data_IF_814390898271
#
_entry.id   IF_814390898271
#
_cell.length_a   1.000
_cell.length_b   1.000
_cell.length_c   1.000
_cell.angle_alpha   90.00
_cell.angle_beta   90.00
_cell.angle_gamma   90.00
#
_symmetry.space_group_name_H-M   'P 1'
#
loop_
_entity.id
_entity.type
_entity.pdbx_description
1 polymer ?
#
# COMPACT_ATOMS: atom_id res chain seq x y z
N UNK A 1 -11.27 31.14 -39.84
CA UNK A 1 -10.98 31.02 -38.04
C UNK A 1 -9.86 31.39 -38.23
N UNK A 2 -9.23 32.55 -37.93
CA UNK A 2 -8.25 33.61 -38.24
C UNK A 2 -7.23 32.88 -37.15
N UNK A 3 -5.63 32.67 -37.87
CA UNK A 3 -4.57 32.20 -36.99
C UNK A 3 -4.25 33.44 -36.21
N UNK A 4 -4.65 33.34 -35.20
CA UNK A 4 -4.28 34.49 -34.31
C UNK A 4 -2.09 34.54 -34.58
N UNK A 5 -1.74 35.09 -34.96
CA UNK A 5 -0.23 35.44 -34.93
C UNK A 5 0.22 35.67 -33.96
N UNK A 6 0.47 34.38 -33.03
CA UNK A 6 1.54 34.59 -32.22
C UNK A 6 2.83 34.45 -32.52
N UNK A 7 3.92 34.94 -31.59
CA UNK A 7 5.01 35.50 -31.85
C UNK A 7 5.79 33.86 -32.29
N UNK A 8 6.59 33.75 -33.31
CA UNK A 8 7.01 32.65 -33.66
C UNK A 8 7.99 32.24 -33.24
N UNK A 9 8.34 32.14 -32.26
CA UNK A 9 9.57 32.03 -31.08
C UNK A 9 9.12 30.57 -30.07
N UNK A 10 7.52 30.95 -30.27
CA UNK A 10 6.56 29.91 -29.47
C UNK A 10 6.18 29.18 -29.91
N UNK A 11 6.08 29.24 -30.98
CA UNK A 11 5.46 28.03 -32.11
C UNK A 11 5.63 26.55 -31.93
N UNK A 12 7.02 26.20 -31.72
CA UNK A 12 7.41 24.96 -31.20
C UNK A 12 6.95 24.46 -29.80
N UNK A 13 6.86 25.59 -29.07
CA UNK A 13 6.32 25.75 -27.37
C UNK A 13 4.82 25.04 -27.06
N UNK A 14 4.05 25.81 -28.09
CA UNK A 14 1.71 25.54 -28.59
C UNK A 14 2.19 24.43 -28.87
N UNK A 15 3.13 23.97 -30.13
CA UNK A 15 2.39 22.91 -30.91
C UNK A 15 2.91 21.78 -29.90
N UNK A 16 3.76 21.64 -29.33
CA UNK A 16 4.51 20.54 -28.42
C UNK A 16 3.44 20.69 -27.24
N UNK A 17 3.43 21.69 -26.80
CA UNK A 17 1.79 21.65 -25.46
C UNK A 17 0.71 20.78 -26.09
N UNK A 18 0.44 21.73 -27.13
CA UNK A 18 -1.05 20.91 -27.84
C UNK A 18 -1.09 19.34 -28.00
N UNK A 19 -0.01 18.83 -28.64
CA UNK A 19 0.03 17.57 -28.79
C UNK A 19 0.14 16.63 -27.30
N UNK A 20 1.07 17.43 -26.59
CA UNK A 20 1.06 16.55 -25.51
C UNK A 20 -0.28 16.73 -24.57
N UNK A 21 -0.92 17.68 -24.73
CA UNK A 21 -2.13 17.65 -23.89
C UNK A 21 -3.53 16.97 -24.97
N UNK A 22 -3.88 17.03 -26.13
CA UNK A 22 -4.38 16.18 -26.93
C UNK A 22 -3.87 14.41 -26.80
N UNK A 23 -2.53 14.16 -26.02
CA UNK A 23 -2.43 12.75 -26.05
C UNK A 23 -2.81 12.01 -24.39
N UNK A 24 -2.81 13.47 -23.66
CA UNK A 24 -3.38 13.18 -22.22
C UNK A 24 -5.15 12.90 -22.51
N UNK A 25 -5.78 13.82 -23.41
CA UNK A 25 -6.86 13.72 -23.55
C UNK A 25 -7.39 12.56 -24.07
N UNK A 26 -6.57 11.73 -24.76
CA UNK A 26 -6.79 10.58 -25.76
C UNK A 26 -7.26 9.48 -24.41
N UNK A 27 -5.85 9.31 -23.50
CA UNK A 27 -5.84 8.27 -22.33
C UNK A 27 -6.54 9.02 -21.40
N UNK A 28 -7.11 9.99 -21.12
CA UNK A 28 -8.19 9.87 -20.32
C UNK A 28 -9.66 9.49 -20.72
N UNK A 29 -10.03 9.97 -21.91
CA UNK A 29 -11.01 9.68 -22.57
C UNK A 29 -11.69 8.04 -22.72
N UNK A 30 -9.78 7.12 -22.89
CA UNK A 30 -10.15 5.81 -22.48
C UNK A 30 -10.25 5.21 -21.47
N UNK A 31 -9.95 6.13 -20.68
CA UNK A 31 -10.29 5.52 -18.79
C UNK A 31 -11.37 5.67 -18.49
N UNK A 32 -12.17 6.98 -19.13
CA UNK A 32 -13.31 7.56 -18.30
C UNK A 32 -14.39 6.50 -19.49
N UNK A 33 -14.01 5.85 -20.40
CA UNK A 33 -15.06 4.82 -21.10
C UNK A 33 -15.33 3.84 -20.15
N UNK A 34 -14.87 3.34 -19.35
CA UNK A 34 -14.83 2.14 -18.65
C UNK A 34 -15.60 2.24 -17.74
N UNK A 35 -16.82 1.86 -17.03
CA UNK A 35 -17.38 2.03 -15.71
C UNK A 35 -16.83 1.68 -14.58
N UNK A 36 -16.34 2.51 -13.67
CA UNK A 36 -15.96 2.72 -12.78
C UNK A 36 -16.06 1.18 -11.29
N UNK A 37 -16.95 0.97 -11.62
CA UNK A 37 -17.48 0.11 -10.58
C UNK A 37 -16.85 -1.11 -11.15
N UNK A 38 -16.71 -1.24 -12.56
CA UNK A 38 -16.21 -3.07 -13.49
C UNK A 38 -14.85 -3.16 -13.20
N UNK A 39 -14.21 -1.57 -12.92
CA UNK A 39 -12.83 -1.64 -12.85
C UNK A 39 -12.39 -1.79 -11.57
N UNK A 40 -13.14 -1.48 -10.71
CA UNK A 40 -12.50 -1.86 -9.21
C UNK A 40 -12.84 -2.90 -8.73
N UNK A 41 -13.91 -3.83 -9.61
CA UNK A 41 -14.06 -5.00 -9.30
C UNK A 41 -13.28 -5.77 -9.79
N UNK A 42 -12.68 -5.63 -10.23
CA UNK A 42 -11.19 -6.52 -11.22
C UNK A 42 -9.43 -5.96 -10.76
N UNK A 43 -9.94 -4.88 -9.68
CA UNK A 43 -8.54 -4.80 -9.01
C UNK A 43 -8.34 -5.18 -7.89
N UNK A 44 -7.31 -5.48 -6.65
CA UNK A 44 -6.75 -5.78 -5.66
C UNK A 44 -6.56 -4.19 -5.25
N UNK A 45 -7.06 -4.38 -3.60
CA UNK A 45 -7.21 -2.93 -2.82
C UNK A 45 -6.03 -2.04 -2.51
N UNK A 46 -4.55 -2.55 -3.16
CA UNK A 46 -3.78 -2.09 -3.38
C UNK A 46 -3.60 -1.22 -4.67
N UNK A 47 -3.95 -2.09 -5.70
CA UNK A 47 -3.95 -1.19 -7.12
C UNK A 47 -5.33 -0.28 -7.18
N UNK A 48 -6.05 -0.55 -6.05
CA UNK A 48 -7.30 0.72 -6.57
C UNK A 48 -7.01 1.79 -5.81
N UNK A 49 -6.13 1.72 -4.53
CA UNK A 49 -5.52 2.88 -4.03
C UNK A 49 -4.34 3.76 -5.12
N UNK A 50 -3.73 2.84 -5.85
CA UNK A 50 -2.41 3.19 -6.77
C UNK A 50 -3.86 4.14 -7.71
N UNK A 51 -4.42 3.57 -8.27
CA UNK A 51 -5.21 3.87 -9.00
C UNK A 51 -6.05 5.36 -8.98
N UNK A 52 -6.57 5.67 -8.08
CA UNK A 52 -6.99 6.84 -7.37
C UNK A 52 -6.27 7.80 -7.05
N UNK A 53 -5.36 6.88 -6.34
CA UNK A 53 -4.12 8.33 -6.05
C UNK A 53 -3.86 9.26 -7.36
N UNK A 54 -3.36 8.18 -8.76
CA UNK A 54 -3.01 8.49 -9.87
C UNK A 54 -4.16 9.38 -10.42
N UNK A 55 -5.13 8.68 -10.20
CA UNK A 55 -6.76 10.00 -11.03
C UNK A 55 -6.49 11.39 -9.89
N UNK A 56 -6.60 11.59 -9.12
CA UNK A 56 -6.28 12.90 -8.25
C UNK A 56 -5.11 13.49 -8.38
N UNK A 57 -3.70 12.96 -8.63
CA UNK A 57 -2.74 13.28 -8.91
C UNK A 57 -2.28 13.68 -10.42
N UNK A 58 -3.57 13.60 -10.96
CA UNK A 58 -3.53 13.76 -12.95
C UNK A 58 -4.98 15.52 -13.12
N UNK A 59 -5.62 15.00 -11.91
CA UNK A 59 -6.95 15.92 -12.14
C UNK A 59 -6.21 17.46 -11.40
N UNK A 60 -4.96 17.28 -10.15
CA UNK A 60 -4.15 18.55 -9.63
C UNK A 60 -3.05 18.92 -10.46
N UNK A 61 -2.86 18.54 -11.10
CA UNK A 61 -1.58 18.30 -12.13
C UNK A 61 -2.38 19.22 -13.59
N UNK A 62 -3.44 18.70 -13.80
CA UNK A 62 -4.31 19.55 -15.29
C UNK A 62 -4.73 20.72 -14.39
N UNK A 63 -4.94 20.84 -13.24
CA UNK A 63 -5.81 21.94 -12.55
C UNK A 63 -4.32 23.45 -12.22
N UNK A 64 -3.04 22.55 -12.12
CA UNK A 64 -2.05 23.27 -11.79
C UNK A 64 -1.33 24.00 -12.96
N UNK A 65 -1.47 23.36 -14.10
CA UNK A 65 -1.29 23.31 -15.74
C UNK A 65 -2.45 24.89 -16.25
N UNK A 66 -3.57 24.60 -15.66
CA UNK A 66 -4.62 25.87 -16.02
C UNK A 66 -4.55 27.22 -15.12
N UNK A 67 -4.19 26.84 -13.60
CA UNK A 67 -3.63 27.62 -13.31
C UNK A 67 -2.33 28.87 -14.26
N UNK A 68 -1.37 28.48 -14.19
CA UNK A 68 -0.11 28.49 -15.23
C UNK A 68 -0.61 29.42 -16.29
N UNK A 69 -1.89 28.83 -17.19
CA UNK A 69 -2.29 29.43 -18.25
C UNK A 69 -3.09 31.13 -18.02
N UNK A 70 -3.80 30.45 -16.90
CA UNK A 70 -4.28 32.12 -16.61
C UNK A 70 -3.20 33.21 -15.99
N UNK A 71 -2.19 32.62 -15.75
CA UNK A 71 -1.18 33.43 -14.96
C UNK A 71 -0.99 33.67 -14.03
N UNK A 72 -1.65 32.86 -13.23
CA UNK A 72 -1.51 32.55 -11.39
C UNK A 72 -0.52 31.95 -11.10
N UNK A 73 0.51 32.21 -10.21
CA UNK A 73 1.38 31.30 -9.58
C UNK A 73 0.96 30.15 -8.98
N UNK A 74 0.77 29.21 -9.49
CA UNK A 74 0.40 28.07 -8.51
C UNK A 74 0.91 27.55 -7.34
N UNK A 75 2.48 28.06 -6.64
CA UNK A 75 3.01 27.53 -6.13
C UNK A 75 2.79 28.49 -5.22
N UNK A 76 1.79 29.61 -4.48
CA UNK A 76 1.27 30.66 -4.12
C UNK A 76 -0.36 29.93 -3.86
N UNK A 77 -0.55 29.10 -4.57
CA UNK A 77 -2.19 28.77 -4.76
C UNK A 77 -2.14 27.67 -4.13
N UNK A 78 -3.55 27.29 -3.34
CA UNK A 78 -3.78 25.65 -2.16
C UNK A 78 -3.28 24.51 -2.63
N UNK A 79 -3.74 24.47 -4.35
CA UNK A 79 -3.02 23.11 -5.25
C UNK A 79 -1.75 22.42 -4.62
N UNK A 80 -0.98 23.82 -3.83
CA UNK A 80 0.21 22.93 -3.79
C UNK A 80 0.62 22.03 -3.04
N UNK A 81 -0.82 22.32 -1.58
CA UNK A 81 -1.30 21.71 -0.52
C UNK A 81 -1.97 20.11 -0.88
N UNK A 82 -2.74 20.47 -1.88
CA UNK A 82 -3.56 19.33 -2.58
C UNK A 82 -2.17 18.17 -3.14
N UNK A 83 -1.07 18.89 -3.71
CA UNK A 83 -0.06 18.00 -4.25
C UNK A 83 0.81 17.32 -3.13
N UNK A 84 0.73 18.08 -2.25
CA UNK A 84 1.67 17.30 -1.20
C UNK A 84 1.08 16.40 -0.33
N UNK A 85 -0.24 16.86 0.01
CA UNK A 85 -1.23 15.99 0.36
C UNK A 85 -1.14 14.57 -0.37
N UNK A 86 -1.42 14.26 -1.68
CA UNK A 86 -1.10 13.40 -2.80
C UNK A 86 0.25 12.49 -2.18
N UNK A 87 1.37 13.62 -2.69
CA UNK A 87 2.47 12.85 -2.28
C UNK A 87 2.56 11.58 -0.88
N UNK A 88 2.10 12.41 0.48
CA UNK A 88 2.06 11.85 1.29
C UNK A 88 1.10 10.19 1.35
N UNK A 89 0.19 10.34 0.53
CA UNK A 89 -0.47 8.90 0.37
C UNK A 89 0.45 8.28 -0.51
N UNK A 90 1.00 8.45 -1.60
CA UNK A 90 2.04 8.04 -2.43
C UNK A 90 2.59 7.03 -2.01
N UNK A 91 3.95 8.30 -1.09
CA UNK A 91 4.44 6.92 -0.37
C UNK A 91 3.85 6.20 1.19
N UNK A 92 2.54 6.67 1.33
CA UNK A 92 2.16 5.33 1.89
C UNK A 92 2.21 4.30 1.34
N UNK A 93 1.86 4.47 0.21
CA UNK A 93 1.16 3.01 -0.21
C UNK A 93 2.77 2.49 -0.89
N UNK A 94 3.78 3.54 -1.07
CA UNK A 94 4.45 2.50 -1.37
C UNK A 94 5.30 2.24 -0.49
N UNK A 95 5.34 2.08 0.87
CA UNK A 95 5.94 1.71 2.47
C UNK A 95 5.17 0.86 2.61
N UNK A 96 3.40 0.35 2.40
CA UNK A 96 2.53 -0.83 2.55
C UNK A 96 2.99 -1.74 1.16
N UNK A 97 3.35 -1.52 0.12
CA UNK A 97 3.97 -2.61 -1.10
C UNK A 97 5.08 -3.26 -0.81
N UNK A 98 6.12 -2.11 -0.06
CA UNK A 98 7.52 -2.72 0.91
C UNK A 98 7.56 -3.80 1.54
N UNK A 99 6.77 -2.99 2.38
CA UNK A 99 6.10 -3.77 3.98
C UNK A 99 5.82 -5.41 3.54
N UNK A 100 4.72 -5.62 2.02
CA UNK A 100 4.56 -6.95 1.69
C UNK A 100 5.62 -7.36 1.06
N UNK A 101 6.86 -7.06 0.61
CA UNK A 101 7.65 -7.74 0.10
C UNK A 101 8.76 -8.11 0.88
N UNK A 102 8.94 -7.33 2.37
CA UNK A 102 9.75 -7.46 3.89
C UNK A 102 10.31 -8.77 4.05
N UNK A 103 11.17 -9.28 4.08
CA UNK A 103 12.00 -10.44 4.67
C UNK A 103 11.01 -10.79 6.08
N UNK A 104 10.20 -11.75 6.54
CA UNK A 104 9.82 -11.71 7.55
C UNK A 104 10.03 -12.60 8.43
N UNK A 105 10.16 -12.33 9.71
CA UNK A 105 10.90 -13.62 11.05
C UNK A 105 10.23 -14.96 10.99
N UNK A 106 10.54 -16.12 10.88
CA UNK A 106 10.20 -17.24 11.21
C UNK A 106 10.10 -16.86 12.79
N UNK A 107 9.01 -17.09 13.29
CA UNK A 107 8.60 -16.77 14.74
C UNK A 107 9.28 -18.19 15.36
N UNK A 108 8.85 -19.57 14.86
CA UNK A 108 8.50 -20.99 14.96
C UNK A 108 9.70 -21.02 14.95
N UNK A 109 10.90 -20.92 14.23
CA UNK A 109 12.10 -20.89 14.52
C UNK A 109 12.90 -20.45 15.10
N UNK A 110 12.73 -18.94 15.63
CA UNK A 110 13.35 -18.20 16.89
C UNK A 110 12.59 -19.05 17.85
N UNK A 111 11.70 -19.06 18.42
CA UNK A 111 10.95 -20.01 19.61
C UNK A 111 11.87 -21.19 19.57
N UNK A 112 12.28 -21.86 18.38
CA UNK A 112 13.24 -23.13 18.71
C UNK A 112 14.42 -23.00 18.89
N UNK A 113 15.17 -21.60 18.34
CA UNK A 113 16.22 -21.40 18.71
C UNK A 113 16.54 -21.24 20.42
N UNK A 114 15.36 -20.21 20.97
CA UNK A 114 15.39 -20.11 22.31
C UNK A 114 15.47 -21.15 23.55
N UNK A 115 14.39 -22.26 22.73
CA UNK A 115 14.25 -23.44 23.57
C UNK A 115 15.23 -24.30 23.78
N UNK A 116 16.00 -24.14 22.50
CA UNK A 116 17.50 -25.45 22.15
C UNK A 116 18.39 -24.47 23.52
N UNK A 117 18.68 -22.68 23.39
CA UNK A 117 19.51 -22.27 24.09
C UNK A 117 19.13 -22.18 25.67
N UNK A 118 17.81 -22.37 26.22
CA UNK A 118 17.35 -22.61 27.32
C UNK A 118 17.20 -24.03 27.67
N UNK A 119 18.21 -24.56 27.00
CA UNK A 119 18.08 -26.28 27.28
C UNK A 119 18.59 -26.61 28.60
N UNK A 120 18.42 -26.92 30.05
CA UNK A 120 18.72 -27.54 30.80
C UNK A 120 18.50 -28.98 31.41
N UNK A 121 19.42 -29.67 30.88
CA UNK A 121 19.50 -31.39 31.34
C UNK A 121 18.83 -31.63 32.40
N UNK A 122 19.44 -30.73 33.71
CA UNK A 122 19.39 -30.90 35.06
C UNK A 122 17.60 -30.38 35.75
N UNK A 123 17.02 -30.25 34.66
CA UNK A 123 16.02 -29.83 35.16
C UNK A 123 14.64 -30.79 34.22
N UNK A 124 14.93 -31.54 33.49
CA UNK A 124 14.36 -33.14 33.25
C UNK A 124 14.25 -33.82 34.35
N UNK A 125 15.12 -33.72 34.93
CA UNK A 125 15.74 -35.15 36.03
C UNK A 125 14.73 -34.64 37.18
N UNK A 126 14.53 -33.25 37.68
CA UNK A 126 13.98 -33.01 38.69
C UNK A 126 11.90 -32.71 38.45
N UNK A 127 11.68 -32.94 37.28
CA UNK A 127 10.77 -33.36 36.54
C UNK A 127 9.86 -34.53 36.52
N UNK A 128 11.21 -35.46 36.02
CA UNK A 128 10.79 -36.91 35.90
C UNK A 128 10.65 -37.32 37.50
N UNK A 129 11.41 -36.74 38.16
CA UNK A 129 11.60 -37.71 39.88
C UNK A 129 9.99 -37.01 40.21
N UNK A 130 9.35 -36.06 40.28
CA UNK A 130 8.21 -35.22 40.59
C UNK A 130 7.31 -36.33 40.07
N UNK A 131 7.36 -36.22 38.60
CA UNK A 131 6.07 -37.26 38.13
C UNK A 131 5.68 -38.82 38.57
N UNK A 132 7.27 -39.06 38.92
CA UNK A 132 7.30 -40.75 39.32
C UNK A 132 6.90 -41.07 41.13
N UNK A 133 6.71 -39.74 41.89
CA UNK A 133 6.47 -39.53 43.24
C UNK A 133 4.90 -40.02 43.67
N UNK A 134 3.73 -39.33 42.21
CA UNK A 134 2.57 -39.39 42.71
C UNK A 134 1.78 -40.46 41.83
N UNK A 135 2.63 -41.50 41.84
CA UNK A 135 1.55 -42.94 41.50
C UNK A 135 1.46 -44.14 41.98
N UNK A 136 1.67 -43.99 43.87
CA UNK A 136 1.54 -45.10 44.77
C UNK A 136 0.46 -45.07 45.68
N UNK A 137 -0.71 -44.88 45.26
CA UNK A 137 -2.09 -45.48 45.69
C UNK A 137 -2.58 -46.62 45.26
N UNK A 138 -3.16 -47.56 45.59
CA UNK A 138 -3.30 -48.36 45.22
C UNK A 138 -5.06 -48.46 45.46
N UNK A 139 -5.99 -48.27 44.42
CA UNK A 139 -7.52 -48.38 44.48
C UNK A 139 -7.96 -49.76 44.81
N UNK A 140 -8.87 -49.52 46.48
CA UNK A 140 -9.44 -49.92 47.04
C UNK A 140 -10.42 -50.23 46.30
N UNK A 141 -11.10 -51.72 45.83
CA UNK A 141 -12.40 -52.55 45.66
C UNK A 141 -13.49 -52.50 46.38
N UNK A 142 -14.57 -51.57 45.64
CA UNK A 142 -15.76 -51.26 46.48
C UNK A 142 -16.98 -52.41 45.19
N UNK A 143 -17.83 -52.50 46.03
CA UNK A 143 -18.55 -54.06 45.46
C UNK A 143 -19.78 -53.29 44.50
N UNK A 144 -19.98 -54.55 43.66
CA UNK A 144 -21.29 -54.11 42.53
C UNK A 144 -22.29 -53.93 44.03
N UNK A 145 -23.43 -53.79 43.78
CA UNK A 145 -24.81 -53.66 44.02
C UNK A 145 -25.53 -53.11 43.15
N UNK A 146 -27.02 -54.06 43.16
CA UNK A 146 -28.25 -54.07 42.21
C UNK A 146 -28.98 -52.80 41.98
#
# INVERSE_FOLDING_TARGET
MAAEDYPHEIDEQLTGFDSSVTSVKTILEQLMSMPRNDLLQKLDPLDQAKLDLMSAYTLNSLFWMYLVTQGINPREHGIKQELERIRTYMNRVKEITEKKKAARLDKGAAARFVRSALYDPDDKDSKKKAASTSSETPPLKRSKQK
#
